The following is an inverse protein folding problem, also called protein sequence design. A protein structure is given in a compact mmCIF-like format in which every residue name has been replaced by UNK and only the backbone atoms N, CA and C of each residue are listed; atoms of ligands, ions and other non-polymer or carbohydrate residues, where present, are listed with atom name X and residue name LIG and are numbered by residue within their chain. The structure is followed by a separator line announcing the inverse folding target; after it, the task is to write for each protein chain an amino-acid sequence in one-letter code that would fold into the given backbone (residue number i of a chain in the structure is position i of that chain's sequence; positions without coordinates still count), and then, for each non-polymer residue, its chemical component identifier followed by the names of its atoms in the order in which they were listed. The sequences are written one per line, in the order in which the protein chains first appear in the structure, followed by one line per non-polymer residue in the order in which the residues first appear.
data_IF_656766282529
#
_entry.id   IF_656766282529
#
_cell.length_a   1.000
_cell.length_b   1.000
_cell.length_c   1.000
_cell.angle_alpha   90.00
_cell.angle_beta   90.00
_cell.angle_gamma   90.00
#
_symmetry.space_group_name_H-M   'P 1'
#
loop_
_entity.id
_entity.type
_entity.pdbx_description
1 polymer ?
#
# COMPACT_ATOMS: atom_id res chain seq x y z
N UNK A 1 4.33 -18.86 -12.22
CA UNK A 1 3.66 -17.75 -12.92
C UNK A 1 3.80 -16.67 -13.36
N UNK A 2 5.17 -16.04 -12.79
CA UNK A 2 6.41 -15.58 -13.39
C UNK A 2 6.98 -15.77 -13.92
N UNK A 3 7.20 -17.10 -14.59
CA UNK A 3 8.18 -17.40 -15.74
C UNK A 3 7.17 -17.78 -16.59
N UNK A 4 5.99 -17.89 -16.71
CA UNK A 4 4.91 -17.64 -17.98
C UNK A 4 4.08 -16.57 -17.73
N UNK A 5 5.00 -15.31 -17.78
CA UNK A 5 4.41 -14.01 -18.09
C UNK A 5 2.89 -14.02 -17.63
N UNK A 6 2.27 -14.67 -16.62
CA UNK A 6 1.07 -14.49 -16.33
C UNK A 6 1.07 -13.56 -15.30
N UNK A 7 2.07 -13.55 -14.11
CA UNK A 7 2.16 -12.07 -13.25
C UNK A 7 3.29 -11.35 -13.50
N UNK A 8 3.30 -10.04 -13.39
CA UNK A 8 3.96 -9.14 -13.15
C UNK A 8 4.40 -9.11 -11.25
N UNK A 9 5.56 -8.88 -10.98
CA UNK A 9 5.65 -9.39 -9.36
C UNK A 9 6.86 -7.39 -9.67
N UNK A 10 6.76 -6.76 -8.70
CA UNK A 10 7.12 -5.50 -7.81
C UNK A 10 7.38 -5.32 -6.82
N UNK A 11 8.72 -4.97 -6.29
CA UNK A 11 8.91 -4.51 -5.07
C UNK A 11 8.12 -2.44 -4.20
N UNK A 12 8.04 -2.80 -3.24
CA UNK A 12 8.09 -1.23 -2.83
C UNK A 12 8.75 -1.06 -1.91
N UNK A 13 9.12 -0.10 -1.38
CA UNK A 13 9.82 0.05 0.21
C UNK A 13 9.26 0.20 1.27
N UNK A 14 10.19 0.26 2.62
CA UNK A 14 9.11 0.45 3.59
C UNK A 14 8.48 1.89 3.68
N UNK A 15 9.35 2.69 3.37
CA UNK A 15 9.30 4.24 3.19
C UNK A 15 7.60 4.68 2.14
N UNK A 16 7.51 4.08 0.84
CA UNK A 16 5.87 3.95 -0.10
C UNK A 16 4.96 3.72 0.40
N UNK A 17 5.49 2.49 1.19
CA UNK A 17 4.17 1.13 2.11
C UNK A 17 3.69 2.37 3.34
N UNK A 18 5.05 2.99 4.03
CA UNK A 18 4.57 3.95 4.94
C UNK A 18 3.58 5.15 4.42
N UNK A 19 4.06 6.05 3.87
CA UNK A 19 3.34 7.00 3.09
C UNK A 19 2.33 6.59 2.31
N UNK A 20 1.48 5.23 1.45
CA UNK A 20 0.67 4.73 1.51
C UNK A 20 -0.46 4.75 2.18
N UNK A 21 0.26 4.16 3.26
CA UNK A 21 -0.84 3.48 4.41
C UNK A 21 -1.22 4.96 5.36
N UNK A 22 -0.30 6.19 5.26
CA UNK A 22 -0.94 7.43 6.06
C UNK A 22 -1.74 7.66 4.75
N UNK A 23 -1.32 7.73 3.36
CA UNK A 23 -2.55 8.79 2.36
C UNK A 23 -3.83 8.09 2.70
N UNK A 24 -4.38 6.26 2.65
CA UNK A 24 -5.27 5.55 2.53
C UNK A 24 -5.88 6.51 4.27
N UNK A 25 -4.78 6.39 4.88
CA UNK A 25 -5.93 6.56 6.51
C UNK A 25 -6.25 8.16 6.59
N UNK A 26 -5.33 9.02 6.10
CA UNK A 26 -6.00 10.11 5.92
C UNK A 26 -7.09 10.41 4.86
N UNK A 27 -7.21 9.91 3.70
CA UNK A 27 -7.97 10.70 2.95
C UNK A 27 -9.80 9.53 2.20
N UNK A 28 -9.14 8.16 3.42
CA UNK A 28 -10.55 7.03 3.20
C UNK A 28 -11.04 6.49 4.53
N UNK A 29 -10.31 7.09 5.25
CA UNK A 29 -10.62 6.45 6.60
C UNK A 29 -9.82 5.04 7.38
N UNK A 30 -9.50 4.53 6.09
CA UNK A 30 -8.94 3.07 6.12
C UNK A 30 -7.45 3.25 7.25
N UNK A 31 -7.20 2.55 7.72
CA UNK A 31 -6.18 1.93 8.45
C UNK A 31 -5.62 0.71 7.82
N UNK A 32 -4.75 0.32 6.86
CA UNK A 32 -5.06 -1.17 5.88
C UNK A 32 -3.35 -1.87 6.79
N UNK A 33 -3.74 -3.03 6.63
CA UNK A 33 -2.12 -3.46 7.25
C UNK A 33 -0.67 -2.75 6.39
N UNK A 34 0.46 -3.35 7.06
CA UNK A 34 1.53 -2.21 6.24
C UNK A 34 1.88 -3.35 5.11
N UNK A 35 1.51 -4.55 4.94
CA UNK A 35 1.82 -5.79 3.99
C UNK A 35 0.89 -5.22 2.53
N UNK A 36 -0.53 -4.81 3.33
CA UNK A 36 -1.37 -4.49 1.79
C UNK A 36 -0.87 -2.71 1.60
N UNK A 37 -0.69 -2.04 2.55
CA UNK A 37 0.67 -0.87 2.18
C UNK A 37 1.49 -0.81 0.68
N UNK A 38 1.81 -1.81 1.18
CA UNK A 38 2.79 -2.04 -0.27
C UNK A 38 2.28 -2.58 -1.72
N UNK A 39 0.85 -2.62 -1.69
CA UNK A 39 -0.12 -2.86 -2.78
C UNK A 39 -0.60 -1.37 -3.28
N UNK A 40 -0.77 -0.65 -2.43
CA UNK A 40 -1.37 0.79 -2.51
C UNK A 40 -0.11 1.53 -3.03
N UNK A 41 1.10 1.29 -2.24
CA UNK A 41 2.71 2.03 -2.78
C UNK A 41 2.71 2.18 -4.27
N UNK A 42 2.44 0.64 -4.51
CA UNK A 42 2.59 0.61 -6.55
C UNK A 42 1.33 0.73 -7.18
N UNK A 43 0.05 0.70 -6.92
CA UNK A 43 -1.24 0.87 -7.48
C UNK A 43 -0.82 2.46 -7.25
N UNK A 44 -0.20 3.42 -6.56
CA UNK A 44 -0.44 4.89 -6.33
C UNK A 44 0.98 5.63 -7.59
N UNK A 45 2.12 4.21 -7.59
CA UNK A 45 2.75 4.73 -9.16
C UNK A 45 2.11 4.25 -10.35
N UNK A 46 1.07 3.61 -10.07
CA UNK A 46 0.04 2.79 -11.45
C UNK A 46 -0.77 3.31 -11.70
N UNK A 47 -1.50 3.72 -11.01
CA UNK A 47 -2.61 4.82 -11.47
C UNK A 47 -2.71 5.99 -12.75
N UNK A 48 -1.38 7.08 -12.38
CA UNK A 48 -1.08 8.14 -13.24
C UNK A 48 -0.94 7.42 -14.28
N UNK A 49 -0.66 5.98 -15.13
CA UNK A 49 -0.42 5.63 -16.16
C UNK A 49 -1.22 4.98 -17.28
N UNK A 50 -2.74 4.90 -16.29
CA UNK A 50 -3.78 4.53 -16.73
C UNK A 50 -4.39 5.40 -17.17
N UNK A 51 -5.53 5.06 -18.40
CA UNK A 51 -6.79 5.85 -18.43
C UNK A 51 -7.44 5.73 -17.54
N UNK A 52 -8.10 6.73 -17.29
CA UNK A 52 -9.16 7.36 -16.12
C UNK A 52 -10.39 6.66 -16.21
N UNK A 53 -10.42 5.79 -17.32
CA UNK A 53 -11.56 4.36 -17.60
C UNK A 53 -11.28 3.68 -17.32
N UNK A 54 -10.55 2.83 -16.77
CA UNK A 54 -9.23 1.55 -16.76
C UNK A 54 -10.17 1.58 -14.95
N UNK A 55 -9.79 -0.03 -14.72
CA UNK A 55 -10.79 -0.28 -12.94
C UNK A 55 -9.63 -0.83 -12.67
N UNK A 56 -8.53 0.03 -11.70
CA UNK A 56 -7.75 -0.82 -10.85
C UNK A 56 -8.27 -1.90 -9.59
N UNK A 57 -8.25 -3.23 -9.39
CA UNK A 57 -8.82 -3.31 -8.59
C UNK A 57 -7.54 -3.66 -7.62
N UNK A 58 -7.48 -3.07 -5.85
CA UNK A 58 -6.35 -3.04 -4.82
C UNK A 58 -7.05 -4.60 -3.68
N UNK A 59 -6.11 -5.37 -3.58
CA UNK A 59 -6.56 -6.20 -2.40
C UNK A 59 -5.84 -5.88 -0.69
N UNK A 60 -7.06 -5.39 -0.23
CA UNK A 60 -6.58 -5.21 1.40
C UNK A 60 -6.38 -6.54 2.29
N UNK A 61 -5.60 -7.12 2.67
CA UNK A 61 -5.41 -8.53 3.00
C UNK A 61 -5.88 -8.51 4.74
N UNK A 62 -5.63 -6.91 5.02
CA UNK A 62 -5.72 -7.16 6.57
C UNK A 62 -5.93 -5.46 6.75
N UNK A 63 -6.14 -5.13 8.61
CA UNK A 63 -6.52 -4.35 8.71
C UNK A 63 -5.16 -3.97 9.71
N UNK A 64 -4.82 -2.40 10.12
CA UNK A 64 -3.34 -2.08 10.17
C UNK A 64 -3.57 -1.51 12.29
N UNK A 65 -4.45 -2.07 12.78
CA UNK A 65 -4.84 -1.94 14.31
C UNK A 65 -3.50 -3.04 14.86
N UNK A 66 -3.38 -3.93 14.65
CA UNK A 66 -1.95 -4.23 15.22
C UNK A 66 -0.27 -3.83 14.62
N UNK A 67 -0.91 -3.18 13.83
CA UNK A 67 0.98 -2.12 13.16
C UNK A 67 0.94 -1.19 13.85
N UNK A 68 -0.05 -0.37 14.72
CA UNK A 68 0.53 0.65 14.99
C UNK A 68 1.31 0.94 16.10
N UNK A 69 1.94 0.41 17.23
CA UNK A 69 3.33 0.41 17.48
C UNK A 69 4.48 0.54 16.17
N UNK A 70 4.37 -0.66 15.34
CA UNK A 70 5.41 -0.26 14.09
C UNK A 70 5.58 0.50 13.72
N UNK A 71 4.19 0.94 13.45
CA UNK A 71 3.93 2.47 12.05
C UNK A 71 4.58 3.91 12.91
N UNK A 72 4.08 3.75 14.17
CA UNK A 72 4.65 4.61 15.29
C UNK A 72 6.10 4.98 15.31
N UNK A 73 7.05 3.97 15.42
CA UNK A 73 8.49 3.64 15.42
C UNK A 73 8.69 3.71 14.10
N UNK A 74 8.14 3.40 12.73
CA UNK A 74 8.63 3.84 11.75
C UNK A 74 8.67 5.38 11.40
N UNK A 75 7.83 5.79 11.89
CA UNK A 75 7.06 7.45 11.73
C UNK A 75 7.72 8.45 12.61
N UNK A 76 8.36 8.30 13.43
CA UNK A 76 9.50 8.57 14.61
C UNK A 76 8.61 9.41 15.84
N UNK A 77 7.36 8.51 15.98
CA UNK A 77 6.38 9.13 16.98
C UNK A 77 6.62 8.05 18.15
N UNK A 78 6.82 8.87 19.20
CA UNK A 78 6.84 7.65 20.21
C UNK A 78 5.03 7.80 21.30
N UNK A 79 4.94 6.52 21.71
CA UNK A 79 3.71 6.17 21.82
C UNK A 79 3.56 5.67 23.52
#
# INVERSE_FOLDING_TARGET
LKDTGRASYVASTDDEALAAFHDLTRIEGIMPALESSHALAHAARLAPTMSPDDILIVSLSGRGDKDIHTVATLGGIEI
#
